data_IF_968620920480
#
_entry.id   IF_968620920480
#
_cell.length_a   1.000
_cell.length_b   1.000
_cell.length_c   1.000
_cell.angle_alpha   90.00
_cell.angle_beta   90.00
_cell.angle_gamma   90.00
#
_symmetry.space_group_name_H-M   'P 1'
#
loop_
_entity.id
_entity.type
_entity.pdbx_description
1 polymer ?
#
# COMPACT_ATOMS: atom_id res chain seq x y z
N UNK A 1 53.50 -20.24 -95.46
CA UNK A 1 52.11 -20.35 -95.92
C UNK A 1 51.52 -19.56 -94.95
N UNK A 2 51.32 -17.97 -95.21
CA UNK A 2 50.22 -17.81 -95.96
C UNK A 2 48.57 -17.96 -94.94
N UNK A 3 48.16 -17.48 -94.13
CA UNK A 3 46.68 -17.37 -93.79
C UNK A 3 46.79 -16.03 -92.26
N UNK A 4 46.81 -14.32 -92.45
CA UNK A 4 45.71 -13.47 -92.76
C UNK A 4 44.59 -13.45 -91.81
N UNK A 5 44.92 -12.10 -92.07
CA UNK A 5 43.66 -11.20 -91.21
C UNK A 5 43.94 -10.50 -89.60
N UNK A 6 44.42 -8.83 -90.24
CA UNK A 6 43.86 -8.13 -90.86
C UNK A 6 42.88 -7.19 -89.30
N UNK A 7 43.64 -5.84 -88.75
CA UNK A 7 43.48 -4.65 -88.84
C UNK A 7 42.45 -4.16 -88.30
N UNK A 8 43.06 -3.27 -87.67
CA UNK A 8 42.29 -1.71 -87.29
C UNK A 8 42.74 -0.62 -86.34
N UNK A 9 44.06 0.16 -86.63
CA UNK A 9 44.19 1.27 -86.27
C UNK A 9 43.52 2.44 -86.59
N UNK A 10 43.15 3.40 -85.11
CA UNK A 10 43.02 4.07 -85.05
C UNK A 10 42.19 5.17 -83.80
N UNK A 11 43.27 6.20 -83.15
CA UNK A 11 42.80 6.50 -81.74
C UNK A 11 41.63 7.68 -82.21
N UNK A 12 41.32 7.86 -81.16
CA UNK A 12 40.28 9.66 -81.12
C UNK A 12 39.84 9.43 -79.01
N UNK A 13 40.33 10.55 -79.01
CA UNK A 13 40.71 11.23 -77.80
C UNK A 13 38.85 12.02 -78.10
N UNK A 14 38.19 11.60 -77.07
CA UNK A 14 37.35 12.62 -76.45
C UNK A 14 37.36 12.92 -74.49
N UNK A 15 37.97 13.46 -74.38
CA UNK A 15 37.19 14.03 -73.07
C UNK A 15 35.80 13.82 -72.87
N UNK A 16 35.67 13.62 -71.62
CA UNK A 16 34.09 14.16 -71.66
C UNK A 16 33.75 14.36 -69.76
N UNK A 17 33.52 15.13 -69.04
CA UNK A 17 32.82 15.71 -68.46
C UNK A 17 32.66 14.74 -67.04
N UNK A 18 33.79 15.61 -65.74
CA UNK A 18 33.74 15.39 -64.36
C UNK A 18 32.18 15.33 -63.99
N UNK A 19 31.09 14.88 -63.97
CA UNK A 19 29.93 15.24 -63.03
C UNK A 19 30.14 14.62 -61.65
N UNK A 20 30.15 15.71 -60.83
CA UNK A 20 30.62 15.27 -59.31
C UNK A 20 28.99 15.38 -59.12
N UNK A 21 28.64 13.72 -58.87
CA UNK A 21 27.76 13.02 -58.28
C UNK A 21 27.88 13.62 -56.74
N UNK A 22 26.64 14.80 -55.75
CA UNK A 22 26.26 14.96 -54.80
C UNK A 22 26.10 13.91 -54.23
N UNK A 23 26.19 13.03 -53.57
CA UNK A 23 25.04 12.07 -52.70
C UNK A 23 25.36 12.72 -51.40
N UNK A 24 23.99 13.02 -51.34
CA UNK A 24 23.45 13.93 -50.38
C UNK A 24 23.58 12.69 -49.38
N UNK A 25 24.22 13.18 -48.42
CA UNK A 25 24.50 12.26 -46.93
C UNK A 25 23.22 12.48 -46.06
N UNK A 26 22.51 11.16 -45.78
CA UNK A 26 21.52 11.05 -45.40
C UNK A 26 21.66 10.71 -43.66
N UNK A 27 21.76 12.49 -42.51
CA UNK A 27 21.79 12.37 -42.06
C UNK A 27 21.24 11.69 -40.72
N UNK A 28 22.61 10.98 -39.85
CA UNK A 28 22.39 9.87 -38.93
C UNK A 28 21.00 10.16 -38.50
N UNK A 29 19.92 9.37 -37.74
CA UNK A 29 18.83 9.47 -37.37
C UNK A 29 19.02 9.32 -35.66
N UNK A 30 19.11 10.07 -35.28
CA UNK A 30 19.40 10.44 -33.62
C UNK A 30 18.27 9.73 -33.20
N UNK A 31 18.76 8.33 -32.48
CA UNK A 31 17.95 7.12 -31.98
C UNK A 31 17.72 7.92 -30.33
N UNK A 32 16.58 8.88 -29.95
CA UNK A 32 16.80 9.37 -28.54
C UNK A 32 16.31 8.15 -27.95
N UNK A 33 17.38 7.75 -26.85
CA UNK A 33 17.13 6.92 -25.84
C UNK A 33 16.50 7.32 -24.82
N UNK A 34 15.36 7.08 -24.43
CA UNK A 34 14.79 7.43 -23.34
C UNK A 34 14.92 7.01 -21.79
N UNK A 35 15.19 8.03 -21.18
CA UNK A 35 15.84 7.55 -19.90
C UNK A 35 14.58 7.14 -19.03
N UNK A 36 14.71 6.00 -18.35
CA UNK A 36 13.73 5.38 -17.54
C UNK A 36 13.53 6.47 -16.72
N UNK A 37 12.38 6.93 -15.90
CA UNK A 37 12.41 7.69 -14.97
C UNK A 37 11.11 6.79 -13.38
N UNK A 38 12.26 6.40 -12.73
CA UNK A 38 11.23 5.73 -11.59
C UNK A 38 10.57 6.73 -10.48
N UNK A 39 9.36 6.82 -10.36
CA UNK A 39 8.80 7.80 -9.74
C UNK A 39 8.54 7.13 -8.43
N UNK A 40 9.58 7.36 -7.55
CA UNK A 40 9.45 6.84 -5.63
C UNK A 40 8.25 7.32 -5.34
N UNK A 41 6.88 7.14 -4.87
CA UNK A 41 6.14 7.77 -4.24
C UNK A 41 5.91 7.09 -2.45
N UNK A 42 6.46 7.80 -1.70
CA UNK A 42 6.49 7.51 -0.11
C UNK A 42 4.98 7.50 -0.02
N UNK A 43 4.78 6.67 1.01
CA UNK A 43 3.18 6.74 1.58
C UNK A 43 3.57 7.89 2.81
N UNK A 44 2.77 8.61 3.08
CA UNK A 44 2.92 9.98 4.11
C UNK A 44 2.95 8.89 5.57
N UNK A 45 2.86 9.22 6.71
CA UNK A 45 3.20 8.45 7.63
C UNK A 45 1.42 8.62 8.56
N UNK A 46 1.29 9.86 8.63
CA UNK A 46 -0.53 9.91 8.46
C UNK A 46 -1.10 10.98 8.07
N UNK A 47 -2.53 10.23 7.11
CA UNK A 47 -2.77 11.25 6.62
C UNK A 47 -4.44 11.07 7.16
N UNK A 48 -5.14 12.61 7.08
CA UNK A 48 -5.92 13.24 7.50
C UNK A 48 -6.84 13.13 6.53
N UNK A 49 -7.91 12.22 6.22
CA UNK A 49 -9.55 12.75 5.63
C UNK A 49 -10.90 13.06 6.44
N UNK A 50 -11.50 13.99 5.64
CA UNK A 50 -12.61 14.26 6.41
C UNK A 50 -13.75 13.22 7.10
N UNK A 51 -13.33 12.19 7.38
CA UNK A 51 -14.62 11.17 8.05
C UNK A 51 -13.53 10.07 8.84
N UNK A 52 -11.93 10.58 8.31
CA UNK A 52 -10.83 9.62 9.17
C UNK A 52 -9.76 10.23 9.19
N UNK A 53 -8.55 9.51 10.41
CA UNK A 53 -7.41 9.82 10.53
C UNK A 53 -6.66 8.01 10.25
N UNK A 54 -5.39 8.10 9.23
CA UNK A 54 -4.92 7.14 8.94
C UNK A 54 -3.63 7.17 9.02
N UNK A 55 -2.91 6.11 9.50
CA UNK A 55 -1.84 6.14 10.43
C UNK A 55 -1.28 4.62 9.29
N UNK A 56 -0.61 5.19 8.33
CA UNK A 56 0.19 4.36 8.11
C UNK A 56 1.40 3.44 8.90
N UNK A 57 0.34 1.95 9.04
CA UNK A 57 1.79 1.28 10.28
C UNK A 57 2.81 0.89 9.40
N UNK A 58 2.44 -0.10 8.64
CA UNK A 58 3.93 -0.46 8.26
C UNK A 58 4.82 -0.07 7.72
N UNK A 59 5.16 1.11 7.34
CA UNK A 59 5.84 2.40 7.17
C UNK A 59 6.88 2.80 8.23
N UNK A 60 6.61 2.91 9.27
CA UNK A 60 6.96 3.55 10.56
C UNK A 60 7.68 2.30 11.41
N UNK A 61 8.39 2.11 11.69
CA UNK A 61 9.89 1.66 12.41
C UNK A 61 9.02 1.39 13.53
N UNK A 62 8.73 2.08 14.35
CA UNK A 62 8.40 3.03 15.61
C UNK A 62 7.14 2.19 16.20
N UNK A 63 6.28 1.88 14.90
CA UNK A 63 5.20 1.40 15.36
C UNK A 63 4.75 -0.14 14.69
N UNK A 64 5.97 -0.60 13.85
CA UNK A 64 5.63 -2.11 13.00
C UNK A 64 6.35 -2.93 14.03
N UNK A 65 6.82 -2.73 15.35
CA UNK A 65 7.86 -3.37 16.04
C UNK A 65 7.21 -3.67 17.00
N UNK A 66 7.07 -5.18 17.46
CA UNK A 66 6.46 -5.76 19.08
C UNK A 66 4.82 -6.31 18.81
N UNK A 67 4.16 -6.13 19.84
CA UNK A 67 2.74 -6.02 19.61
C UNK A 67 2.04 -4.91 19.15
N UNK A 68 1.14 -5.29 18.33
CA UNK A 68 -0.10 -4.39 17.66
C UNK A 68 -0.41 -3.75 18.96
N UNK A 69 -0.81 -3.85 20.02
CA UNK A 69 -1.55 -3.33 21.53
C UNK A 69 0.02 -1.86 21.54
N UNK A 70 1.10 -2.48 21.56
CA UNK A 70 2.13 -1.36 21.56
C UNK A 70 2.52 -0.50 21.00
N UNK A 71 2.02 -0.93 19.97
CA UNK A 71 1.90 0.21 18.54
C UNK A 71 0.99 1.45 18.48
N UNK A 72 -0.11 1.04 18.85
CA UNK A 72 -1.50 1.38 18.89
C UNK A 72 -1.35 2.38 19.96
N UNK A 73 -0.30 2.28 21.32
CA UNK A 73 -0.21 3.20 22.13
C UNK A 73 0.27 3.87 21.94
N UNK A 74 1.39 3.88 20.60
CA UNK A 74 2.07 4.90 20.22
C UNK A 74 1.09 5.76 19.40
N UNK A 75 0.48 5.69 19.38
CA UNK A 75 -0.73 6.92 18.03
C UNK A 75 -0.98 7.76 18.41
N UNK A 76 -1.12 9.17 18.03
CA UNK A 76 -1.33 10.54 18.84
C UNK A 76 -2.54 10.26 19.30
N UNK A 77 -3.14 10.93 20.18
CA UNK A 77 -4.29 10.99 20.45
C UNK A 77 -5.27 9.90 20.99
N UNK A 78 -4.53 8.64 20.70
CA UNK A 78 -5.12 7.43 21.12
C UNK A 78 -5.20 7.23 22.95
N UNK A 79 -6.10 7.02 23.24
CA UNK A 79 -5.50 6.10 24.58
C UNK A 79 -5.88 4.83 24.84
N UNK A 80 -5.34 3.79 25.14
CA UNK A 80 -5.78 2.45 25.31
C UNK A 80 -5.14 2.16 26.75
N UNK A 81 -6.66 1.63 27.75
CA UNK A 81 -6.83 1.77 29.33
C UNK A 81 -7.03 -0.01 29.22
N UNK A 82 -6.74 -1.30 30.12
CA UNK A 82 -7.53 -2.26 30.45
C UNK A 82 -8.68 -2.03 31.04
N UNK A 83 -9.19 -0.55 31.94
CA UNK A 83 -10.51 -0.65 32.02
C UNK A 83 -11.34 0.02 31.44
N UNK A 84 -11.02 1.37 31.04
CA UNK A 84 -11.49 2.12 29.99
C UNK A 84 -11.77 1.46 28.61
N UNK A 85 -11.06 1.28 27.97
CA UNK A 85 -10.78 0.05 26.78
C UNK A 85 -9.88 1.54 25.88
N UNK A 86 -10.50 1.63 24.67
CA UNK A 86 -10.16 2.32 23.57
C UNK A 86 -10.69 4.09 23.23
N UNK A 87 -9.69 4.67 23.79
CA UNK A 87 -10.11 6.49 23.29
C UNK A 87 -9.78 7.18 22.12
N UNK A 88 -10.36 7.77 21.42
CA UNK A 88 -9.40 8.60 20.55
C UNK A 88 -10.16 10.16 20.92
N UNK A 89 -9.12 11.03 21.31
CA UNK A 89 -9.69 12.42 21.12
C UNK A 89 -11.03 12.51 22.06
N UNK A 90 -11.29 11.86 22.94
CA UNK A 90 -12.01 11.48 23.87
C UNK A 90 -13.88 11.04 23.44
N UNK A 91 -13.64 10.06 22.49
CA UNK A 91 -14.57 9.57 22.01
C UNK A 91 -14.34 8.35 22.36
N UNK A 92 -14.93 7.07 22.73
CA UNK A 92 -14.76 5.94 22.70
C UNK A 92 -14.83 4.80 21.44
N UNK A 93 -13.89 4.13 21.54
CA UNK A 93 -13.85 3.66 19.93
C UNK A 93 -14.60 1.90 19.90
N UNK A 94 -15.29 1.61 19.03
CA UNK A 94 -15.57 0.56 18.98
C UNK A 94 -14.22 -0.22 17.71
N UNK A 95 -14.01 -1.60 18.09
CA UNK A 95 -12.43 -1.89 17.13
C UNK A 95 -13.18 -2.55 15.95
N UNK A 96 -12.53 -2.23 14.94
CA UNK A 96 -12.80 -3.58 14.33
C UNK A 96 -11.37 -4.25 13.40
N UNK A 97 -11.63 -4.71 12.65
CA UNK A 97 -10.43 -5.99 12.10
C UNK A 97 -10.90 -6.23 10.63
N UNK A 98 -10.10 -5.30 9.39
CA UNK A 98 -10.44 -5.27 8.33
C UNK A 98 -12.00 -4.99 8.19
N UNK A 99 -12.60 -3.84 8.43
CA UNK A 99 -13.75 -3.52 8.35
C UNK A 99 -15.06 -4.68 9.32
N UNK A 100 -14.94 -5.36 10.29
CA UNK A 100 -15.55 -6.04 10.83
C UNK A 100 -15.45 -5.96 12.04
N UNK A 101 -16.55 -5.72 12.89
CA UNK A 101 -16.46 -5.77 14.64
C UNK A 101 -15.84 -7.02 15.20
N UNK A 102 -15.00 -6.59 16.06
CA UNK A 102 -14.67 -7.26 16.99
C UNK A 102 -15.65 -7.32 18.09
N UNK A 103 -16.23 -8.45 18.09
CA UNK A 103 -17.25 -8.38 19.42
C UNK A 103 -16.70 -9.27 20.83
N UNK A 104 -16.02 -8.88 20.99
CA UNK A 104 -15.02 -9.44 22.72
C UNK A 104 -15.13 -8.48 23.63
N UNK A 105 -14.69 -8.68 24.77
CA UNK A 105 -14.27 -7.62 25.96
C UNK A 105 -13.12 -6.90 25.50
N UNK A 106 -13.20 -5.86 26.59
CA UNK A 106 -11.66 -4.93 26.43
C UNK A 106 -10.65 -6.16 26.99
N UNK A 107 -10.61 -7.03 27.70
CA UNK A 107 -9.81 -7.74 28.36
C UNK A 107 -9.21 -8.93 27.09
N UNK A 108 -10.24 -9.32 26.43
CA UNK A 108 -10.34 -10.28 25.52
C UNK A 108 -9.19 -9.34 24.30
N UNK A 109 -9.38 -8.26 23.83
CA UNK A 109 -9.57 -7.24 23.12
C UNK A 109 -8.18 -6.94 23.46
N UNK A 110 -7.34 -6.57 24.60
CA UNK A 110 -5.80 -6.49 24.93
C UNK A 110 -4.89 -7.92 24.41
N UNK A 111 -5.40 -8.95 25.21
CA UNK A 111 -4.55 -9.94 25.09
C UNK A 111 -4.77 -10.59 23.45
N UNK A 112 -5.64 -10.35 22.23
CA UNK A 112 -5.53 -10.54 21.37
C UNK A 112 -4.54 -9.55 20.62
N UNK A 113 -4.42 -8.26 20.77
CA UNK A 113 -3.62 -7.39 20.39
C UNK A 113 -2.51 -7.26 20.72
N UNK A 114 -2.09 -8.07 21.85
CA UNK A 114 -1.03 -8.11 22.67
C UNK A 114 -0.29 -9.25 22.12
N UNK A 115 -1.41 -10.38 21.26
CA UNK A 115 -0.25 -11.70 21.01
C UNK A 115 -0.66 -11.63 19.40
N UNK A 116 -1.09 -10.22 19.08
CA UNK A 116 -0.26 -10.03 17.32
C UNK A 116 0.67 -9.48 16.72
N UNK A 117 1.22 -9.56 15.85
CA UNK A 117 2.63 -9.19 15.69
C UNK A 117 2.65 -7.59 15.02
N UNK A 118 3.08 -6.80 15.17
CA UNK A 118 2.62 -5.32 14.67
C UNK A 118 3.11 -5.28 13.64
N UNK A 119 4.01 -6.17 12.76
CA UNK A 119 4.33 -6.10 11.48
C UNK A 119 2.74 -6.90 10.38
N UNK A 120 2.22 -7.42 11.31
CA UNK A 120 0.93 -8.21 10.71
C UNK A 120 -0.21 -6.86 10.18
N UNK A 121 0.16 -5.71 10.47
CA UNK A 121 -0.61 -4.62 10.19
C UNK A 121 -0.13 -3.24 9.06
N UNK A 122 -1.07 -3.16 8.22
CA UNK A 122 -0.86 -2.42 7.11
C UNK A 122 -0.94 -1.04 7.45
N UNK A 123 -1.78 -0.64 8.01
CA UNK A 123 -2.89 0.63 8.51
C UNK A 123 -3.57 0.57 9.73
N UNK A 124 -3.74 1.71 10.10
CA UNK A 124 -4.84 1.67 11.55
C UNK A 124 -5.80 3.26 10.80
N UNK A 125 -6.67 2.99 10.79
CA UNK A 125 -7.88 3.82 10.47
C UNK A 125 -8.63 4.18 12.09
N UNK A 126 -8.93 5.55 11.95
CA UNK A 126 -9.76 6.12 12.96
C UNK A 126 -11.19 7.01 12.49
N UNK A 127 -11.89 6.42 12.46
CA UNK A 127 -13.43 7.14 11.74
C UNK A 127 -14.16 7.84 12.74
N UNK A 128 -13.95 8.66 12.37
CA UNK A 128 -14.69 10.10 13.49
C UNK A 128 -16.37 9.73 12.89
N UNK A 129 -15.94 9.71 11.88
CA UNK A 129 -17.68 9.44 11.19
C UNK A 129 -18.19 8.35 10.84
N UNK A 130 -18.39 7.19 11.07
CA UNK A 130 -18.50 6.03 10.43
C UNK A 130 -19.57 6.40 9.63
N UNK A 131 -19.73 5.75 8.42
CA UNK A 131 -21.20 5.68 7.50
C UNK A 131 -22.01 4.63 7.55
N UNK A 132 -23.06 4.39 6.85
CA UNK A 132 -23.82 3.11 6.92
C UNK A 132 -22.90 1.85 6.77
N UNK A 133 -21.57 1.74 5.57
CA UNK A 133 -21.17 0.67 6.08
C UNK A 133 -20.57 -0.58 7.52
N UNK A 134 -20.55 0.39 8.18
CA UNK A 134 -19.94 -0.13 9.37
C UNK A 134 -21.17 -0.51 10.75
N UNK A 135 -21.65 -1.34 10.63
CA UNK A 135 -22.86 -1.78 11.36
C UNK A 135 -22.18 -2.04 13.23
N UNK A 136 -23.20 -0.87 13.94
CA UNK A 136 -23.21 -1.82 15.45
C UNK A 136 -22.43 -0.21 16.24
N UNK A 137 -22.17 0.34 15.57
CA UNK A 137 -21.32 1.91 16.54
C UNK A 137 -22.28 1.97 17.45
N UNK A 138 -22.29 2.15 18.75
CA UNK A 138 -22.96 2.84 20.23
C UNK A 138 -22.91 4.60 19.88
N UNK A 139 -22.84 4.96 18.98
CA UNK A 139 -22.51 6.27 18.97
C UNK A 139 -21.07 6.79 18.47
N UNK A 140 -19.74 6.14 18.80
CA UNK A 140 -18.82 6.33 19.13
C UNK A 140 -18.11 6.26 17.58
N UNK A 141 -16.74 6.86 17.94
CA UNK A 141 -15.44 6.44 16.78
C UNK A 141 -15.39 5.07 16.37
N UNK A 142 -14.72 4.64 15.35
CA UNK A 142 -14.43 3.24 14.89
C UNK A 142 -12.60 3.53 14.89
N UNK A 143 -11.82 2.43 15.30
CA UNK A 143 -10.55 2.06 14.99
C UNK A 143 -10.80 0.88 14.29
N UNK A 144 -10.42 1.26 12.95
CA UNK A 144 -10.32 0.03 12.04
C UNK A 144 -8.88 -0.37 12.13
N UNK A 145 -8.66 -1.89 12.26
CA UNK A 145 -7.03 -1.96 11.72
C UNK A 145 -7.51 -2.99 10.21
N UNK A 146 -6.41 -2.54 9.79
CA UNK A 146 -6.35 -2.84 8.30
C UNK A 146 -4.87 -4.22 8.43
N UNK A 147 -5.28 -5.25 8.37
CA UNK A 147 -4.22 -6.56 8.19
C UNK A 147 -3.27 -6.13 6.80
N UNK A 148 -2.32 -6.70 6.95
CA UNK A 148 -1.14 -6.95 5.65
C UNK A 148 -1.89 -7.91 5.02
N UNK A 149 -1.21 -8.29 3.74
CA UNK A 149 -1.59 -9.02 2.49
C UNK A 149 -1.27 -10.93 3.11
N UNK A 150 -0.12 -10.94 3.32
CA UNK A 150 0.55 -12.02 4.27
C UNK A 150 -0.35 -12.40 5.50
N UNK A 151 -0.98 -11.84 6.52
CA UNK A 151 -1.62 -11.97 7.67
C UNK A 151 -3.44 -12.03 7.44
N UNK A 152 -3.80 -11.81 5.97
CA UNK A 152 -4.94 -12.61 5.75
C UNK A 152 -5.14 -13.92 5.63
N UNK A 153 -3.75 -14.71 5.21
CA UNK A 153 -3.63 -15.86 4.70
C UNK A 153 -3.41 -16.72 6.10
N UNK A 154 -3.35 -16.28 7.00
CA UNK A 154 -3.49 -16.70 8.08
C UNK A 154 -5.01 -17.24 8.87
N UNK A 155 -5.47 -17.89 9.81
CA UNK A 155 -7.08 -17.96 10.26
C UNK A 155 -6.69 -18.11 11.36
N UNK A 156 -7.28 -16.69 11.78
CA UNK A 156 -7.67 -16.29 13.01
C UNK A 156 -8.80 -16.83 13.40
N UNK A 157 -9.24 -17.49 14.80
CA UNK A 157 -10.41 -18.18 15.57
C UNK A 157 -10.49 -17.51 16.72
N UNK A 158 -11.43 -17.01 17.36
CA UNK A 158 -11.73 -16.37 18.68
C UNK A 158 -12.93 -17.28 19.46
N UNK A 159 -12.80 -17.89 20.28
CA UNK A 159 -13.32 -18.67 20.91
C UNK A 159 -13.82 -18.38 22.56
N UNK A 160 -15.46 -17.66 22.75
CA UNK A 160 -15.78 -16.55 23.80
C UNK A 160 -16.81 -18.09 23.81
N UNK A 161 -16.79 -18.34 25.40
CA UNK A 161 -17.90 -18.91 25.95
C UNK A 161 -18.39 -18.16 27.55
N UNK A 162 -19.51 -17.77 27.15
CA UNK A 162 -19.69 -16.86 28.42
C UNK A 162 -21.50 -17.38 29.25
N UNK A 163 -21.43 -17.82 30.65
CA UNK A 163 -22.42 -18.28 31.73
C UNK A 163 -23.19 -16.69 32.21
N UNK A 164 -24.16 -16.61 32.33
CA UNK A 164 -24.66 -14.67 33.14
C UNK A 164 -25.80 -15.86 34.15
N UNK A 165 -25.81 -15.87 35.27
CA UNK A 165 -27.10 -16.21 36.24
C UNK A 165 -27.23 -15.32 36.92
N UNK A 166 -28.60 -14.69 36.24
CA UNK A 166 -29.12 -13.50 37.32
C UNK A 166 -30.46 -13.83 38.78
N UNK A 167 -29.25 -13.98 39.67
CA UNK A 167 -30.67 -14.23 40.94
C UNK A 167 -31.46 -13.10 41.48
N UNK A 168 -32.92 -12.89 41.34
CA UNK A 168 -33.53 -12.17 41.96
C UNK A 168 -34.30 -12.46 43.53
N UNK A 169 -33.38 -11.94 43.95
CA UNK A 169 -33.69 -11.98 45.69
C UNK A 169 -34.72 -11.26 45.87
N UNK A 170 -35.85 -12.10 45.78
CA UNK A 170 -37.77 -11.84 46.12
C UNK A 170 -37.41 -11.20 47.93
N UNK A 171 -36.55 -9.96 48.32
CA UNK A 171 -36.64 -9.27 49.41
C UNK A 171 -37.97 -8.31 49.35
N UNK A 172 -39.07 -9.36 50.34
CA UNK A 172 -40.49 -8.48 50.64
C UNK A 172 -40.13 -7.34 51.40
#
# INVERSE_FOLDING_TARGET
MRKLGLIAMMTFASVFAVSAQTTAEKAPEKTTQLIEVTVIKTKKAIEQKADRTIFNFSDQPSLNTGSVLEGIKKLPGLIASDIAGMMYQGKQLDVFMDGRPLNISTNELNAFLEGMPANAIEKIEIITQPGAEFPATSGGAILNIITNKNAKNYLSATYTNSTSFTSYDQVR
#
